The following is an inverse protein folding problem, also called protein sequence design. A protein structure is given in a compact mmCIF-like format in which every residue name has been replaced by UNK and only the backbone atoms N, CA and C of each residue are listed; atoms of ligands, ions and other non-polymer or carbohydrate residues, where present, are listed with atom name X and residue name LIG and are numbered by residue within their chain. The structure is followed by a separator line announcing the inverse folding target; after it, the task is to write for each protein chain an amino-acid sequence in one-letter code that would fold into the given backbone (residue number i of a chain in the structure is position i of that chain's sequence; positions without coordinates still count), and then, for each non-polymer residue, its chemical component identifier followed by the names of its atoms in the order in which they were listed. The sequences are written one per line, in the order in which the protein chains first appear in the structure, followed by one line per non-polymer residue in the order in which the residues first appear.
data_IF_673128476465
#
_entry.id   IF_673128476465
#
_cell.length_a   1.000
_cell.length_b   1.000
_cell.length_c   1.000
_cell.angle_alpha   90.00
_cell.angle_beta   90.00
_cell.angle_gamma   90.00
#
_symmetry.space_group_name_H-M   'P 1'
#
loop_
_entity.id
_entity.type
_entity.pdbx_description
1 polymer ?
#
# COMPACT_ATOMS: atom_id res chain seq x y z
N UNK A 1 -25.12 1.32 -18.65
CA UNK A 1 -24.25 1.32 -17.50
C UNK A 1 -23.90 -0.05 -17.46
N UNK A 2 -22.77 -0.68 -18.04
CA UNK A 2 -22.07 -1.51 -17.34
C UNK A 2 -21.16 -1.00 -15.84
N UNK A 3 -21.77 -2.17 -14.91
CA UNK A 3 -21.23 -2.23 -13.39
C UNK A 3 -19.40 -2.52 -13.88
N UNK A 4 -19.12 -1.45 -12.91
CA UNK A 4 -17.67 -2.24 -12.99
C UNK A 4 -17.20 -3.88 -12.88
N UNK A 5 -16.05 -4.12 -13.39
CA UNK A 5 -15.43 -5.31 -12.84
C UNK A 5 -15.77 -6.18 -12.17
N UNK A 6 -16.68 -7.42 -12.11
CA UNK A 6 -17.29 -7.93 -11.31
C UNK A 6 -16.35 -8.65 -10.23
N UNK A 7 -15.20 -8.67 -10.47
CA UNK A 7 -14.28 -9.21 -9.61
C UNK A 7 -14.15 -8.52 -7.92
N UNK A 8 -13.98 -9.28 -6.98
CA UNK A 8 -14.37 -8.77 -5.67
C UNK A 8 -12.97 -7.56 -5.38
N UNK A 9 -13.40 -6.29 -4.78
CA UNK A 9 -12.10 -5.66 -4.77
C UNK A 9 -10.94 -6.05 -3.41
N UNK A 10 -9.55 -5.79 -3.68
CA UNK A 10 -8.93 -5.77 -2.55
C UNK A 10 -9.17 -4.60 -1.30
N UNK A 11 -8.93 -5.48 -0.49
CA UNK A 11 -9.00 -4.03 0.82
C UNK A 11 -7.84 -4.41 1.55
N UNK A 12 -7.39 -3.01 1.13
CA UNK A 12 -5.53 -3.19 1.69
C UNK A 12 -5.77 -1.79 2.73
N UNK A 13 -5.10 -2.19 4.04
CA UNK A 13 -4.82 -1.60 5.00
C UNK A 13 -3.74 -0.78 5.13
N UNK A 14 -3.35 0.43 5.49
CA UNK A 14 -2.44 0.96 5.22
C UNK A 14 -1.90 1.02 7.11
N UNK A 15 -0.75 0.58 7.48
CA UNK A 15 -0.52 0.94 8.15
C UNK A 15 1.49 1.41 8.67
N UNK A 16 1.43 2.43 9.60
CA UNK A 16 2.88 3.16 9.36
C UNK A 16 2.93 4.47 10.78
N UNK A 17 3.56 4.86 10.69
CA UNK A 17 3.62 6.13 11.95
C UNK A 17 3.06 7.53 10.98
N UNK A 18 2.43 8.33 11.92
CA UNK A 18 1.87 9.47 11.33
C UNK A 18 2.88 10.27 11.98
N UNK A 19 4.30 10.04 12.09
CA UNK A 19 5.57 11.14 11.88
C UNK A 19 5.60 11.03 9.85
N UNK A 20 5.35 10.07 9.17
CA UNK A 20 5.49 9.78 7.79
C UNK A 20 4.32 10.19 7.05
N UNK A 21 3.49 11.20 7.37
CA UNK A 21 1.94 11.26 6.95
C UNK A 21 2.39 11.85 4.78
N UNK A 22 3.00 11.69 4.57
CA UNK A 22 3.13 12.31 3.21
C UNK A 22 3.18 11.01 2.14
N UNK A 23 4.49 9.99 3.19
CA UNK A 23 4.71 8.74 2.50
C UNK A 23 3.06 7.49 3.02
N UNK A 24 2.85 7.88 3.83
CA UNK A 24 1.08 7.18 4.49
C UNK A 24 0.30 7.64 2.99
N UNK A 25 0.15 8.88 2.47
CA UNK A 25 -0.49 9.51 1.73
C UNK A 25 -0.36 9.10 0.01
N UNK A 26 0.96 9.05 -0.02
CA UNK A 26 1.66 8.44 -1.56
C UNK A 26 1.21 6.82 -1.60
N UNK A 27 1.73 6.22 -0.48
CA UNK A 27 1.36 4.70 -0.79
C UNK A 27 -0.32 4.41 -0.54
N UNK A 28 -0.97 5.40 0.23
CA UNK A 28 -2.36 4.79 -0.38
C UNK A 28 -3.05 5.44 -1.81
N UNK A 29 -2.41 6.40 -2.46
CA UNK A 29 -2.45 6.63 -3.82
C UNK A 29 -2.47 6.01 -4.47
N UNK A 30 -0.95 4.77 -4.57
CA UNK A 30 -0.83 3.97 -5.13
C UNK A 30 -1.28 2.92 -5.24
N UNK A 31 -1.98 2.45 -4.26
CA UNK A 31 -3.14 1.23 -4.05
C UNK A 31 -4.60 1.87 -3.98
N UNK A 32 -4.85 2.90 -4.41
CA UNK A 32 -6.27 3.49 -4.76
C UNK A 32 -5.74 3.32 -6.34
N UNK A 33 -4.89 3.66 -6.73
CA UNK A 33 -4.84 3.77 -8.47
C UNK A 33 -4.43 2.01 -8.98
N UNK A 34 -4.09 1.22 -8.53
CA UNK A 34 -4.32 -0.25 -8.46
C UNK A 34 -5.52 -1.26 -8.45
N UNK A 35 -6.51 0.02 -8.11
CA UNK A 35 -7.86 -0.43 -7.70
C UNK A 35 -8.64 -1.09 -6.96
N UNK A 36 -7.66 -1.04 -5.29
CA UNK A 36 -7.73 -1.60 -4.13
C UNK A 36 -8.77 -0.47 -3.62
N UNK A 37 -9.38 -1.35 -2.42
CA UNK A 37 -10.19 -0.23 -1.58
C UNK A 37 -9.00 -0.08 -0.27
N UNK A 38 -8.85 1.24 -0.15
CA UNK A 38 -7.50 1.44 1.11
C UNK A 38 -7.94 2.41 2.06
N UNK A 39 -8.09 1.31 3.15
CA UNK A 39 -8.04 1.81 4.70
C UNK A 39 -7.14 2.54 5.30
N UNK A 40 -6.87 3.86 5.29
CA UNK A 40 -5.03 4.45 6.00
C UNK A 40 -5.85 5.37 7.18
N UNK A 41 -4.80 4.80 8.19
CA UNK A 41 -4.43 6.16 9.63
C UNK A 41 -4.82 7.35 9.05
N UNK A 42 -5.95 7.94 9.85
CA UNK A 42 -6.06 9.61 9.30
C UNK A 42 -5.96 10.66 10.29
N UNK A 43 -5.43 10.26 11.48
CA UNK A 43 -5.33 11.38 12.76
C UNK A 43 -4.17 11.25 13.12
N UNK A 44 -3.48 12.56 13.42
CA UNK A 44 -2.32 12.85 13.37
C UNK A 44 -1.90 13.32 14.64
N UNK A 45 -2.03 12.37 15.62
CA UNK A 45 -2.16 13.16 17.22
C UNK A 45 -0.60 13.72 17.53
N UNK A 46 0.37 13.72 16.52
CA UNK A 46 1.45 14.69 16.48
C UNK A 46 1.43 16.23 16.17
N UNK A 47 0.29 16.58 15.79
CA UNK A 47 -0.60 17.83 15.40
C UNK A 47 -1.17 18.45 16.63
N UNK A 48 -1.20 19.30 17.26
CA UNK A 48 -1.97 20.12 18.20
C UNK A 48 -3.29 20.13 17.49
N UNK A 49 -4.28 19.77 18.21
CA UNK A 49 -5.49 19.96 18.09
C UNK A 49 -6.66 20.51 19.21
N UNK A 50 -7.58 21.39 19.76
CA UNK A 50 -8.59 21.34 20.40
C UNK A 50 -9.05 20.13 21.44
N UNK A 51 -9.27 18.66 20.24
CA UNK A 51 -10.06 17.40 20.71
C UNK A 51 -8.76 16.86 22.00
N UNK A 52 -7.22 17.04 21.92
CA UNK A 52 -6.26 16.18 22.41
C UNK A 52 -5.30 17.29 23.11
N UNK A 53 -5.69 18.78 23.27
CA UNK A 53 -4.55 19.20 24.23
C UNK A 53 -4.78 19.30 25.67
N UNK A 54 -5.78 18.44 26.35
CA UNK A 54 -5.63 17.95 27.45
C UNK A 54 -5.18 16.32 27.45
N UNK A 55 -3.83 16.36 28.25
CA UNK A 55 -3.40 14.83 28.43
C UNK A 55 -3.95 13.61 28.47
N UNK A 56 -5.24 13.88 29.43
CA UNK A 56 -6.43 12.69 29.48
C UNK A 56 -6.90 12.60 28.49
N UNK A 57 -7.33 13.37 27.50
CA UNK A 57 -8.23 13.14 26.30
C UNK A 57 -7.37 12.74 25.14
N UNK A 58 -5.64 12.82 25.24
CA UNK A 58 -5.08 12.60 24.19
C UNK A 58 -4.72 11.16 24.40
N UNK A 59 -4.26 10.73 25.90
CA UNK A 59 -4.12 9.17 25.97
C UNK A 59 -5.32 8.71 25.44
N UNK A 60 -6.70 8.93 26.12
CA UNK A 60 -8.02 8.28 25.66
C UNK A 60 -8.27 8.24 24.32
N UNK A 61 -8.40 8.94 23.64
CA UNK A 61 -8.47 9.18 21.94
C UNK A 61 -7.08 8.36 21.18
N UNK A 62 -5.92 8.23 22.06
CA UNK A 62 -4.68 7.21 21.31
C UNK A 62 -5.22 6.20 21.38
N UNK A 63 -6.35 5.43 22.60
CA UNK A 63 -6.00 4.50 22.80
C UNK A 63 -7.03 3.51 22.21
N UNK A 64 -8.73 4.54 21.69
CA UNK A 64 -9.54 4.67 20.75
C UNK A 64 -8.96 4.18 19.70
N UNK A 65 -8.22 5.04 19.13
CA UNK A 65 -7.84 5.15 17.60
C UNK A 65 -6.75 3.75 17.11
N UNK A 66 -5.83 3.61 18.34
CA UNK A 66 -4.82 2.38 18.53
C UNK A 66 -6.16 0.92 18.30
N UNK A 67 -6.94 1.00 19.05
CA UNK A 67 -8.54 -0.14 18.69
C UNK A 67 -9.04 -0.43 17.39
N UNK A 68 -9.13 0.79 16.96
CA UNK A 68 -10.08 1.24 15.59
C UNK A 68 -9.20 0.77 14.54
N UNK A 69 -7.89 0.94 14.95
CA UNK A 69 -6.83 0.43 13.56
C UNK A 69 -6.80 -1.26 13.82
N UNK A 70 -6.56 -1.30 14.84
CA UNK A 70 -6.58 -3.02 14.81
C UNK A 70 -8.20 -3.50 14.21
N UNK A 71 -9.60 -3.24 14.12
CA UNK A 71 -10.76 -3.34 13.79
C UNK A 71 -10.82 -3.30 11.89
N UNK A 72 -10.04 -2.19 11.83
CA UNK A 72 -9.43 -1.80 10.18
C UNK A 72 -8.73 -2.79 9.24
N UNK A 73 -7.85 -3.52 10.15
CA UNK A 73 -7.32 -4.76 10.10
C UNK A 73 -8.11 -6.39 9.93
N UNK A 74 -8.70 -6.10 10.47
CA UNK A 74 -9.79 -7.62 10.45
C UNK A 74 -10.42 -7.62 9.59
N UNK A 75 -10.82 -6.23 8.85
CA UNK A 75 -11.42 -6.49 7.28
C UNK A 75 -10.78 -6.07 6.21
N UNK A 76 -9.41 -6.46 6.30
CA UNK A 76 -8.20 -6.00 5.77
C UNK A 76 -8.41 -7.53 4.86
N UNK A 77 -8.22 -7.80 3.33
CA UNK A 77 -7.51 -8.84 2.66
C UNK A 77 -5.68 -8.62 2.49
N UNK A 78 -5.59 -7.52 3.07
CA UNK A 78 -4.21 -7.54 2.74
C UNK A 78 -3.50 -6.20 3.67
N UNK A 79 -2.30 -5.79 4.58
CA UNK A 79 -2.21 -4.82 5.10
C UNK A 79 -0.22 -4.51 4.66
N UNK A 80 -0.49 -3.27 4.58
CA UNK A 80 0.51 -2.39 3.73
C UNK A 80 1.34 -1.93 4.79
N UNK A 81 2.37 -2.12 5.51
CA UNK A 81 3.42 -1.04 6.28
C UNK A 81 4.37 -0.33 5.49
N UNK A 82 3.84 0.92 5.59
CA UNK A 82 5.00 1.90 5.34
C UNK A 82 5.85 2.87 6.32
N UNK A 83 7.14 1.92 6.12
CA UNK A 83 8.20 1.56 7.26
C UNK A 83 9.89 3.00 6.40
N UNK A 84 9.61 4.28 6.19
CA UNK A 84 10.46 4.78 5.52
C UNK A 84 11.99 4.75 6.29
N UNK A 85 13.22 4.57 5.64
CA UNK A 85 14.27 3.74 6.61
C UNK A 85 13.86 2.60 7.19
N UNK A 86 13.16 1.58 6.85
CA UNK A 86 12.78 0.81 8.06
C UNK A 86 12.15 0.73 9.13
N UNK A 87 11.78 2.43 9.42
CA UNK A 87 11.46 2.79 10.71
C UNK A 87 10.20 1.49 10.98
N UNK A 88 9.78 1.43 12.03
CA UNK A 88 8.32 0.61 12.95
C UNK A 88 8.50 1.23 14.55
N UNK A 89 7.41 1.48 14.23
CA UNK A 89 6.84 2.45 15.80
C UNK A 89 6.35 1.13 16.47
N UNK A 90 5.88 1.68 18.19
CA UNK A 90 5.39 0.34 18.52
C UNK A 90 3.75 0.25 18.53
N UNK A 91 3.21 0.93 17.74
CA UNK A 91 1.51 0.83 17.42
C UNK A 91 1.71 0.31 15.92
N UNK A 92 2.53 0.36 15.23
CA UNK A 92 2.74 -0.18 13.85
C UNK A 92 3.19 -1.52 14.29
N UNK A 93 4.10 -2.19 15.04
CA UNK A 93 4.30 -3.12 15.74
C UNK A 93 3.27 -3.92 15.98
N UNK A 94 2.31 -3.81 17.19
CA UNK A 94 1.61 -4.31 17.41
C UNK A 94 0.35 -4.80 16.18
N UNK A 95 0.47 -3.47 15.80
CA UNK A 95 -0.70 -3.86 14.36
C UNK A 95 0.04 -4.57 13.16
N UNK A 96 1.37 -5.02 13.49
CA UNK A 96 1.80 -6.08 12.23
C UNK A 96 1.95 -7.32 12.65
N UNK A 97 1.72 -7.54 14.36
CA UNK A 97 1.54 -8.76 15.11
C UNK A 97 0.33 -9.01 15.26
N UNK A 98 -0.51 -8.65 14.86
CA UNK A 98 -1.98 -8.42 15.09
C UNK A 98 -2.68 -9.07 13.53
N UNK A 99 -1.95 -8.12 12.25
CA UNK A 99 -2.51 -8.96 11.06
C UNK A 99 -2.26 -10.39 11.21
N UNK A 100 -0.66 -10.30 11.73
CA UNK A 100 -0.13 -11.95 11.60
C UNK A 100 -0.94 -12.58 11.62
N UNK A 101 -1.68 -12.88 13.21
CA UNK A 101 -1.88 -13.60 13.78
C UNK A 101 -3.82 -13.55 13.42
N UNK A 102 -3.90 -13.03 12.32
CA UNK A 102 -5.24 -13.48 11.73
C UNK A 102 -4.97 -14.14 10.26
N UNK A 103 -3.58 -14.59 10.14
CA UNK A 103 -3.27 -15.43 9.04
C UNK A 103 -3.52 -13.87 7.95
N UNK A 104 -3.41 -12.54 7.61
CA UNK A 104 -3.48 -11.34 6.58
C UNK A 104 -2.06 -11.02 6.05
N UNK A 105 -1.27 -11.16 5.02
CA UNK A 105 -0.48 -10.95 4.68
C UNK A 105 0.16 -9.24 4.68
N UNK A 106 1.18 -9.29 5.12
CA UNK A 106 2.05 -8.15 5.24
C UNK A 106 3.13 -7.73 4.49
N UNK A 107 2.84 -6.61 3.71
CA UNK A 107 4.14 -6.38 2.75
C UNK A 107 4.83 -4.97 3.19
N UNK A 108 5.89 -4.72 2.84
CA UNK A 108 6.66 -3.34 3.41
C UNK A 108 7.14 -2.78 2.85
N UNK A 109 7.07 -1.07 2.42
CA UNK A 109 7.57 -0.02 1.55
C UNK A 109 9.11 0.13 1.59
N UNK A 110 9.62 -0.50 2.63
CA UNK A 110 11.31 -0.93 2.56
C UNK A 110 11.70 -1.31 2.39
N UNK A 111 11.88 -1.72 1.48
CA UNK A 111 12.43 -2.74 0.56
C UNK A 111 13.97 -3.56 2.06
N UNK A 112 13.61 -4.68 2.24
CA UNK A 112 13.93 -5.79 3.67
C UNK A 112 15.96 -5.51 3.65
N UNK A 113 16.17 -5.56 2.14
CA UNK A 113 17.32 -5.94 1.99
C UNK A 113 18.13 -4.73 1.02
N UNK A 114 17.67 -3.15 1.06
CA UNK A 114 18.09 -2.23 0.21
C UNK A 114 18.93 -1.95 1.84
N UNK A 115 20.39 -1.39 1.28
CA UNK A 115 21.42 -0.47 2.39
C UNK A 115 20.92 0.62 2.14
N UNK A 116 19.99 1.38 3.41
CA UNK A 116 20.22 2.92 3.42
C UNK A 116 21.01 3.74 2.33
N UNK A 117 20.33 4.79 1.62
CA UNK A 117 20.80 4.78 0.09
C UNK A 117 21.71 5.96 0.82
N UNK A 118 23.28 5.31 -0.12
CA UNK A 118 24.65 6.28 -0.02
C UNK A 118 24.32 7.65 -0.30
N UNK A 119 24.49 8.44 0.86
CA UNK A 119 24.46 10.18 0.81
C UNK A 119 25.03 10.48 -0.43
N UNK A 120 25.78 9.95 -1.20
CA UNK A 120 26.48 10.63 -2.55
C UNK A 120 25.42 10.19 -3.49
N UNK A 121 24.47 9.28 -3.37
CA UNK A 121 22.93 8.56 -4.52
C UNK A 121 21.96 9.64 -3.90
N UNK A 122 21.77 10.07 -3.15
CA UNK A 122 20.82 10.79 -2.46
C UNK A 122 21.29 12.11 -3.15
N UNK A 123 22.51 12.69 -3.20
CA UNK A 123 23.06 13.88 -3.32
C UNK A 123 23.03 14.49 -4.79
N UNK A 124 23.67 13.19 -5.45
CA UNK A 124 22.82 12.87 -7.22
C UNK A 124 21.59 12.88 -7.69
N UNK A 125 20.88 12.25 -6.92
CA UNK A 125 19.61 12.39 -7.29
C UNK A 125 18.37 13.72 -6.74
N UNK A 126 19.04 14.13 -5.71
CA UNK A 126 18.56 15.53 -5.67
C UNK A 126 18.96 16.46 -6.67
N UNK A 127 19.99 16.50 -7.19
CA UNK A 127 20.88 16.98 -8.40
C UNK A 127 20.59 17.11 -9.81
N UNK A 128 19.70 15.78 -10.22
CA UNK A 128 19.30 15.67 -11.54
C UNK A 128 17.77 16.04 -11.22
N UNK A 129 16.68 15.71 -9.82
CA UNK A 129 15.74 16.38 -9.57
C UNK A 129 15.71 17.84 -9.94
N UNK A 130 16.75 18.60 -9.68
CA UNK A 130 17.01 19.94 -9.27
C UNK A 130 17.23 20.40 -10.64
N UNK A 131 17.97 20.05 -11.59
CA UNK A 131 18.36 20.28 -12.98
C UNK A 131 17.03 19.95 -13.93
N UNK A 132 16.01 19.33 -13.72
CA UNK A 132 14.97 18.73 -14.41
C UNK A 132 14.32 19.35 -14.16
N UNK A 133 14.03 20.36 -12.88
CA UNK A 133 12.91 21.38 -12.84
C UNK A 133 13.64 22.19 -13.32
N UNK A 134 14.34 22.33 -13.62
CA UNK A 134 15.28 23.80 -14.24
C UNK A 134 15.34 23.87 -15.85
N UNK A 135 14.99 23.00 -16.22
CA UNK A 135 14.87 23.22 -17.58
C UNK A 135 12.89 22.72 -17.93
N UNK A 136 12.79 23.11 -17.57
CA UNK A 136 10.85 22.90 -17.85
C UNK A 136 10.35 22.13 -17.22
N UNK A 137 11.06 20.84 -16.83
CA UNK A 137 10.10 19.79 -16.98
C UNK A 137 8.49 19.56 -15.97
N UNK A 138 8.06 20.61 -15.76
CA UNK A 138 7.04 20.61 -14.29
C UNK A 138 5.67 19.93 -15.43
N UNK A 139 5.93 19.96 -16.84
CA UNK A 139 4.56 19.64 -17.61
C UNK A 139 4.68 18.10 -18.30
N UNK A 140 5.75 17.74 -18.32
CA UNK A 140 6.48 17.01 -19.36
C UNK A 140 6.04 15.60 -18.33
N UNK A 141 6.48 15.85 -16.86
CA UNK A 141 6.88 14.70 -16.07
C UNK A 141 5.39 13.92 -15.40
N UNK A 142 4.38 14.53 -16.17
CA UNK A 142 2.90 14.03 -15.54
C UNK A 142 2.41 13.15 -15.95
N UNK A 143 2.80 13.29 -17.63
CA UNK A 143 3.02 12.32 -18.81
C UNK A 143 3.49 10.78 -18.84
N UNK A 144 5.14 10.91 -18.46
CA UNK A 144 5.69 9.99 -19.12
C UNK A 144 5.88 8.94 -17.65
N UNK A 145 5.44 9.43 -16.25
CA UNK A 145 5.11 8.84 -15.00
C UNK A 145 4.21 7.48 -15.36
N UNK A 146 2.98 8.27 -15.88
CA UNK A 146 1.72 7.78 -16.61
C UNK A 146 1.61 6.83 -17.43
N UNK A 147 2.17 7.04 -18.28
CA UNK A 147 2.89 5.72 -19.26
C UNK A 147 3.96 5.01 -18.80
N UNK A 148 5.11 5.19 -17.97
CA UNK A 148 5.76 4.15 -17.42
C UNK A 148 4.72 3.41 -16.00
N UNK A 149 4.19 4.21 -15.59
CA UNK A 149 2.72 3.23 -14.42
C UNK A 149 1.86 2.23 -15.31
N UNK A 150 1.31 2.90 -16.46
CA UNK A 150 0.63 1.48 -17.24
C UNK A 150 1.23 0.72 -18.44
N UNK A 151 2.58 0.72 -18.53
CA UNK A 151 3.65 -0.16 -18.98
C UNK A 151 3.66 -0.91 -17.91
N UNK A 152 4.09 -0.60 -17.00
CA UNK A 152 4.46 -1.45 -15.30
C UNK A 152 2.83 -1.89 -15.13
N UNK A 153 1.70 -1.87 -15.30
CA UNK A 153 0.61 -2.54 -14.62
C UNK A 153 0.30 -3.59 -15.95
N UNK A 154 0.69 -2.44 -16.96
CA UNK A 154 0.20 -3.72 -18.49
C UNK A 154 0.94 -5.27 -18.31
N UNK A 155 2.17 -4.96 -17.95
CA UNK A 155 3.66 -5.95 -18.07
C UNK A 155 2.84 -6.86 -16.63
N UNK A 156 2.66 -6.46 -15.78
CA UNK A 156 1.88 -7.54 -14.65
C UNK A 156 1.03 -8.14 -15.17
N UNK A 157 0.20 -7.67 -15.73
CA UNK A 157 -1.05 -8.33 -16.14
C UNK A 157 -0.73 -9.41 -17.13
N UNK A 158 0.06 -9.01 -17.93
CA UNK A 158 0.84 -9.97 -19.05
C UNK A 158 1.70 -11.02 -18.37
N UNK A 159 2.36 -11.15 -17.47
CA UNK A 159 2.73 -12.09 -16.62
C UNK A 159 1.89 -13.14 -15.82
N UNK A 160 1.00 -12.41 -15.42
CA UNK A 160 0.15 -13.23 -14.49
C UNK A 160 -1.25 -14.17 -15.41
N UNK A 161 -0.98 -13.89 -16.79
CA UNK A 161 -2.00 -14.52 -17.74
C UNK A 161 -0.96 -16.00 -18.17
N UNK A 162 0.51 -15.92 -18.01
CA UNK A 162 1.11 -16.36 -18.21
C UNK A 162 1.37 -17.81 -17.23
N UNK A 163 0.27 -18.21 -16.54
CA UNK A 163 0.46 -19.55 -15.63
C UNK A 163 -0.22 -20.65 -16.54
N UNK A 164 0.38 -22.33 -15.56
CA UNK A 164 0.92 -23.09 -16.80
C UNK A 164 -0.37 -23.56 -17.03
N UNK A 165 0.11 -23.85 -18.64
CA UNK A 165 -0.64 -24.73 -19.64
C UNK A 165 -0.60 -26.06 -19.24
N UNK A 166 -1.77 -27.17 -18.19
CA UNK A 166 -1.27 -28.69 -18.36
C UNK A 166 -2.65 -28.87 -16.94
N UNK A 167 -3.09 -29.90 -17.35
CA UNK A 167 -3.93 -30.77 -18.05
C UNK A 167 -5.31 -30.89 -17.64
N UNK A 168 -6.23 -31.20 -18.70
CA UNK A 168 -7.85 -31.43 -18.52
C UNK A 168 -7.98 -32.99 -18.62
N UNK A 169 -8.01 -33.79 -18.22
CA UNK A 169 -8.23 -35.29 -18.33
C UNK A 169 -9.47 -35.42 -19.25
N UNK A 170 -9.55 -35.49 -20.30
CA UNK A 170 -10.32 -35.80 -20.69
C UNK A 170 -11.63 -37.11 -20.54
N UNK A 171 -12.99 -37.13 -19.62
CA UNK A 171 -13.09 -38.11 -19.36
C UNK A 171 -14.72 -38.36 -20.42
N UNK A 172 -14.50 -38.84 -21.32
CA UNK A 172 -15.51 -39.79 -22.09
C UNK A 172 -16.21 -40.74 -21.46
N UNK A 173 -17.12 -40.66 -21.15
CA UNK A 173 -18.26 -41.78 -20.75
C UNK A 173 -19.93 -41.83 -21.82
N UNK A 174 -20.09 -42.86 -22.20
CA UNK A 174 -21.07 -42.81 -23.61
C UNK A 174 -22.59 -42.74 -22.35
N UNK A 175 -23.76 -42.71 -23.66
CA UNK A 175 -24.97 -43.17 -23.55
C UNK A 175 -25.03 -44.86 -23.26
N UNK A 176 -26.55 -45.07 -22.61
CA UNK A 176 -26.54 -46.15 -22.90
C UNK A 176 -28.40 -46.55 -22.49
N UNK A 177 -28.58 -46.23 -23.61
CA UNK A 177 -29.79 -46.37 -23.63
C UNK A 177 -30.33 -48.28 -23.38
N UNK A 178 -31.74 -48.35 -22.29
CA UNK A 178 -32.62 -49.30 -22.33
C UNK A 178 -33.66 -48.26 -21.67
#
# INVERSE_FOLDING_TARGET
MTYPDPRPRIIAVICGSMRFPDELADAAWRETIAGHIVIAPHVNMHRSHPMWLDPADAERIKTELDALHLDKIRMAHQVLVVNPGGYIGQSTRREIEFARSLGTPVRYTADSDKPPADPAQIAEAVAQLQADTTNGGMVARCGDRMADLHDAVTQARAEDSAGPAACFVDETAPEAAT
#
